data_IF_899310239006
#
_entry.id   IF_899310239006
#
_cell.length_a   1.000
_cell.length_b   1.000
_cell.length_c   1.000
_cell.angle_alpha   90.00
_cell.angle_beta   90.00
_cell.angle_gamma   90.00
#
_symmetry.space_group_name_H-M   'P 1'
#
loop_
_entity.id
_entity.type
_entity.pdbx_description
1 polymer ?
#
# COMPACT_ATOMS: atom_id res chain seq x y z
N UNK A 1 15.87 -11.83 17.99
CA UNK A 1 15.91 -12.11 17.89
C UNK A 1 15.13 -11.60 16.80
N UNK A 2 14.32 -11.95 17.15
CA UNK A 2 13.87 -11.67 16.56
C UNK A 2 13.67 -10.53 15.63
N UNK A 3 13.30 -10.90 14.53
CA UNK A 3 12.66 -10.55 13.33
C UNK A 3 11.49 -10.08 13.57
N UNK A 4 11.27 -8.88 14.55
CA UNK A 4 10.30 -8.49 14.14
C UNK A 4 10.17 -7.37 12.69
N UNK A 5 8.95 -7.65 12.41
CA UNK A 5 9.10 -6.43 11.33
C UNK A 5 8.89 -4.93 11.21
N UNK A 6 9.53 -4.39 11.06
CA UNK A 6 9.16 -2.72 11.87
C UNK A 6 8.23 -2.12 10.99
N UNK A 7 7.16 -2.50 11.04
CA UNK A 7 5.76 -1.78 10.18
C UNK A 7 6.43 -0.37 9.91
N UNK A 8 6.66 0.71 10.42
CA UNK A 8 6.45 2.55 10.89
C UNK A 8 7.68 2.70 9.72
N UNK A 9 9.01 1.80 9.75
CA UNK A 9 10.33 1.84 8.59
C UNK A 9 9.58 1.61 7.54
N UNK A 10 8.87 0.53 7.01
CA UNK A 10 8.15 -0.11 5.81
C UNK A 10 7.50 0.95 5.47
N UNK A 11 6.68 1.49 5.98
CA UNK A 11 5.63 2.54 5.89
C UNK A 11 6.28 3.66 5.54
N UNK A 12 7.22 3.91 6.29
CA UNK A 12 8.26 4.92 5.96
C UNK A 12 8.27 5.37 4.41
N UNK A 13 9.57 4.08 4.25
CA UNK A 13 10.34 4.03 2.94
C UNK A 13 8.73 3.98 1.55
N UNK A 14 7.94 3.36 2.14
CA UNK A 14 6.67 3.16 1.18
C UNK A 14 6.76 4.54 1.00
N UNK A 15 6.11 5.60 1.49
CA UNK A 15 5.61 6.75 1.36
C UNK A 15 7.02 7.43 0.64
N UNK A 16 8.14 7.45 1.16
CA UNK A 16 9.21 8.53 0.47
C UNK A 16 8.88 7.85 -1.23
N UNK A 17 8.79 6.51 -1.53
CA UNK A 17 8.80 5.97 -3.00
C UNK A 17 6.83 6.06 -3.74
N UNK A 18 6.37 6.81 -2.38
CA UNK A 18 5.33 6.88 -3.40
C UNK A 18 4.51 6.45 -4.80
N UNK A 19 5.06 7.88 -5.15
CA UNK A 19 4.36 7.43 -6.45
C UNK A 19 4.74 6.63 -7.48
N UNK A 20 5.88 5.30 -7.34
CA UNK A 20 6.67 4.31 -8.07
C UNK A 20 5.68 3.09 -7.26
N UNK A 21 5.63 3.48 -6.22
CA UNK A 21 4.58 2.26 -5.20
C UNK A 21 3.23 2.02 -5.91
N UNK A 22 2.35 3.20 -5.89
CA UNK A 22 1.10 3.60 -6.26
C UNK A 22 1.01 3.11 -7.82
N UNK A 23 2.04 3.39 -8.40
CA UNK A 23 1.96 2.91 -9.99
C UNK A 23 1.96 1.52 -10.04
N UNK A 24 2.84 0.67 -9.05
CA UNK A 24 2.59 -0.84 -9.48
C UNK A 24 1.01 -1.49 -8.65
N UNK A 25 0.55 -0.97 -7.19
CA UNK A 25 0.00 -1.37 -6.93
C UNK A 25 -1.45 -1.10 -7.85
N UNK A 26 -1.65 0.32 -8.36
CA UNK A 26 -2.91 0.52 -8.91
C UNK A 26 -2.60 1.28 -10.15
N UNK A 27 -2.26 0.18 -11.21
CA UNK A 27 -1.92 0.90 -12.99
C UNK A 27 -3.42 1.75 -13.17
N UNK A 28 -2.79 3.02 -13.75
CA UNK A 28 -3.77 3.82 -14.04
C UNK A 28 -4.52 5.00 -13.26
N UNK A 29 -4.07 4.40 -12.51
CA UNK A 29 -4.94 5.56 -11.31
C UNK A 29 -4.22 6.63 -11.45
N UNK A 30 -5.14 7.73 -11.15
CA UNK A 30 -5.26 9.34 -11.55
C UNK A 30 -5.29 10.07 -10.29
N UNK A 31 -3.89 10.97 -10.08
CA UNK A 31 -3.42 12.15 -9.30
C UNK A 31 -4.51 13.23 -9.72
N UNK A 32 -5.61 13.60 -8.80
CA UNK A 32 -6.30 14.52 -8.27
C UNK A 32 -6.21 15.16 -7.19
N UNK A 33 -5.62 16.22 -7.10
CA UNK A 33 -4.67 16.79 -6.08
C UNK A 33 -3.84 16.35 -4.75
N UNK A 34 -4.61 16.21 -3.99
CA UNK A 34 -3.27 15.17 -2.79
C UNK A 34 -3.83 14.17 -2.76
N UNK A 35 -4.56 12.99 -3.95
CA UNK A 35 -4.74 12.01 -3.52
C UNK A 35 -4.82 11.16 -5.38
N UNK A 36 -4.56 9.66 -5.30
CA UNK A 36 -4.80 9.05 -6.19
C UNK A 36 -5.92 8.55 -6.26
N UNK A 37 -6.65 8.60 -7.85
CA UNK A 37 -8.01 7.75 -7.72
C UNK A 37 -7.97 6.56 -8.54
N UNK A 38 -8.42 5.44 -8.29
CA UNK A 38 -7.86 4.49 -8.70
C UNK A 38 -9.35 3.37 -9.20
N UNK A 39 -9.62 2.64 -9.94
CA UNK A 39 -10.33 1.46 -9.55
C UNK A 39 -10.10 0.62 -8.85
N UNK A 40 -10.88 -0.11 -8.24
CA UNK A 40 -10.71 -1.14 -6.90
C UNK A 40 -10.27 -2.27 -7.34
N UNK A 41 -9.45 -2.69 -7.25
CA UNK A 41 -9.17 -4.32 -8.03
C UNK A 41 -10.18 -5.30 -7.27
N UNK A 42 -10.50 -5.29 -6.01
CA UNK A 42 -11.21 -5.93 -5.27
C UNK A 42 -12.76 -6.16 -5.37
N UNK A 43 -13.17 -5.32 -6.34
CA UNK A 43 -14.59 -5.21 -7.25
C UNK A 43 -14.28 -5.00 -8.14
N UNK A 44 -15.73 -5.72 -8.93
CA UNK A 44 -16.11 -4.79 -10.24
C UNK A 44 -16.69 -3.52 -10.19
N UNK A 45 -14.71 -2.64 -10.32
CA UNK A 45 -15.17 -0.90 -10.50
C UNK A 45 -14.65 -0.29 -11.72
N UNK A 46 -16.42 0.23 -11.96
CA UNK A 46 -15.98 0.78 -13.58
C UNK A 46 -15.89 1.97 -13.70
N UNK A 47 -15.78 3.07 -12.99
CA UNK A 47 -15.80 4.75 -13.08
C UNK A 47 -15.10 4.51 -11.09
N UNK A 48 -13.72 5.94 -11.88
CA UNK A 48 -13.43 6.39 -11.01
C UNK A 48 -13.77 7.00 -9.67
N UNK A 49 -13.34 7.11 -8.39
CA UNK A 49 -14.38 8.33 -7.73
C UNK A 49 -14.30 7.44 -6.84
N UNK A 50 -14.33 6.58 -6.33
CA UNK A 50 -14.91 5.67 -4.84
C UNK A 50 -13.40 5.20 -4.25
N UNK A 51 -12.81 4.98 -4.74
CA UNK A 51 -11.65 4.03 -4.60
C UNK A 51 -10.34 5.61 -4.26
N UNK A 52 -9.91 5.86 -3.27
CA UNK A 52 -9.09 6.67 -3.14
C UNK A 52 -8.00 6.45 -1.92
N UNK A 53 -6.51 6.92 -2.37
CA UNK A 53 -5.63 7.05 -1.95
C UNK A 53 -4.78 8.16 -1.64
N UNK A 54 -4.54 8.86 -0.34
CA UNK A 54 -4.05 10.03 -0.10
C UNK A 54 -2.47 9.78 -0.29
N UNK A 55 -1.74 10.83 -1.50
CA UNK A 55 -0.39 10.18 -2.11
C UNK A 55 0.79 10.46 -0.78
N UNK A 56 0.32 11.21 0.66
CA UNK A 56 1.47 11.86 1.35
C UNK A 56 1.30 11.12 2.44
N UNK A 57 0.06 10.83 2.99
CA UNK A 57 0.29 9.84 4.41
C UNK A 57 0.00 8.24 4.08
N UNK A 58 -0.54 7.82 2.52
CA UNK A 58 -0.76 6.41 2.60
C UNK A 58 -2.26 6.32 2.77
N UNK A 59 -3.18 6.69 3.92
CA UNK A 59 -4.35 6.76 3.43
C UNK A 59 -5.11 6.27 2.58
N UNK A 60 -6.14 5.69 2.66
CA UNK A 60 -6.90 5.17 1.46
C UNK A 60 -8.68 4.83 2.44
N UNK A 61 -9.80 4.94 1.30
CA UNK A 61 -10.81 4.28 1.26
C UNK A 61 -11.39 4.18 0.49
N UNK A 62 -12.44 3.11 0.22
CA UNK A 62 -13.75 3.04 -0.78
C UNK A 62 -14.64 3.54 -0.68
N UNK A 63 -15.05 4.71 -0.87
CA UNK A 63 -16.10 5.18 -0.26
C UNK A 63 -17.80 4.23 -1.06
N UNK A 64 -17.15 3.69 -1.92
CA UNK A 64 -18.80 2.78 -2.62
C UNK A 64 -18.49 1.73 -0.93
N UNK A 65 -17.95 0.97 -0.45
CA UNK A 65 -17.95 -0.32 0.15
C UNK A 65 -17.71 0.21 1.81
N UNK A 66 -17.22 1.40 2.25
CA UNK A 66 -16.47 1.83 3.14
C UNK A 66 -15.45 1.18 3.62
N UNK A 67 -14.98 0.39 2.92
CA UNK A 67 -13.62 -0.31 3.35
C UNK A 67 -12.30 1.37 3.12
N UNK A 68 -11.60 1.14 4.37
CA UNK A 68 -10.13 2.18 4.86
C UNK A 68 -9.64 1.42 5.38
N UNK A 69 -8.32 2.27 5.31
CA UNK A 69 -6.97 2.00 6.01
C UNK A 69 -6.33 3.33 6.39
N UNK A 70 -5.21 2.82 6.79
CA UNK A 70 -4.34 4.02 7.33
C UNK A 70 -3.04 4.52 6.99
N UNK A 71 -2.47 3.22 6.12
CA UNK A 71 -1.51 3.38 5.87
C UNK A 71 -0.46 2.34 4.44
N UNK A 72 0.50 2.43 4.45
CA UNK A 72 0.97 1.72 2.74
C UNK A 72 0.84 0.37 3.17
N UNK A 73 0.79 -0.43 3.98
CA UNK A 73 0.79 -1.72 4.41
C UNK A 73 -0.57 -2.35 4.36
N UNK A 74 -1.41 -1.71 5.00
CA UNK A 74 -2.86 -1.53 5.28
C UNK A 74 -2.87 -1.80 4.03
N UNK A 75 -2.72 -0.75 2.94
CA UNK A 75 -3.20 -0.73 1.53
C UNK A 75 -2.88 -2.24 0.54
N UNK A 76 -1.84 -2.51 0.97
CA UNK A 76 -1.43 -3.34 0.24
C UNK A 76 -1.71 -4.76 0.35
N UNK A 77 -2.12 -5.15 2.22
CA UNK A 77 -2.99 -5.96 2.46
C UNK A 77 -4.55 -6.21 2.18
N UNK A 78 -5.56 -4.94 1.96
CA UNK A 78 -6.38 -4.66 1.41
C UNK A 78 -6.38 -5.58 -0.28
N UNK A 79 -5.41 -4.89 -1.35
CA UNK A 79 -5.54 -5.08 -2.36
C UNK A 79 -5.08 -6.57 -2.79
N UNK A 80 -4.37 -7.46 -1.76
CA UNK A 80 -3.87 -8.45 -1.65
C UNK A 80 -4.73 -10.02 -1.27
N UNK A 81 -5.45 -8.81 -0.31
CA UNK A 81 -6.60 -9.94 0.60
C UNK A 81 -5.63 -10.95 1.42
N UNK A 82 -4.65 -10.31 2.24
CA UNK A 82 -3.60 -10.81 3.19
C UNK A 82 -3.26 -10.20 3.96
N UNK A 83 -2.49 -11.18 5.30
CA UNK A 83 -2.17 -10.54 6.42
C UNK A 83 -1.58 -9.57 6.18
N UNK A 84 -1.23 -8.66 7.25
CA UNK A 84 -0.74 -7.19 7.15
C UNK A 84 0.88 -7.55 7.31
N UNK A 85 1.40 -8.66 8.61
CA UNK A 85 2.40 -9.30 7.99
C UNK A 85 3.12 -9.59 6.41
N UNK A 86 2.18 -10.22 5.68
CA UNK A 86 2.73 -10.97 4.47
C UNK A 86 2.86 -9.59 3.77
N UNK A 87 1.98 -8.45 3.72
CA UNK A 87 2.02 -7.27 2.88
C UNK A 87 3.34 -6.33 3.29
N UNK A 88 3.67 -6.58 5.20
CA UNK A 88 4.39 -5.67 5.18
C UNK A 88 6.32 -6.25 3.97
N UNK A 89 5.84 -7.82 4.18
CA UNK A 89 6.98 -8.30 3.67
C UNK A 89 6.84 -8.46 1.87
N UNK A 90 6.06 -8.31 1.52
CA UNK A 90 5.81 -8.13 0.10
C UNK A 90 6.50 -6.62 -0.37
N UNK A 91 5.68 -5.03 0.33
CA UNK A 91 6.21 -4.00 0.59
C UNK A 91 7.68 -3.97 0.42
N UNK A 92 8.21 -4.66 1.86
CA UNK A 92 9.85 -4.77 2.05
C UNK A 92 11.06 -5.22 0.53
N UNK A 93 9.92 -6.01 -0.02
CA UNK A 93 10.54 -6.76 -0.99
C UNK A 93 10.75 -5.76 -2.06
N UNK A 94 9.87 -5.08 -2.57
CA UNK A 94 9.72 -4.01 -3.94
C UNK A 94 10.05 -3.10 -3.55
N UNK A 95 10.69 -2.38 -2.31
CA UNK A 95 11.19 -1.32 -1.87
C UNK A 95 12.99 -1.79 -1.36
N UNK A 96 13.62 -3.21 -1.73
CA UNK A 96 14.45 -3.75 -1.64
C UNK A 96 15.09 -3.36 -0.31
N UNK A 97 14.37 -3.82 0.80
CA UNK A 97 14.58 -3.69 2.85
C UNK A 97 14.58 -5.11 2.95
N UNK A 98 15.59 -5.37 3.75
CA UNK A 98 15.64 -6.62 4.43
C UNK A 98 14.97 -6.58 5.23
N UNK A 99 14.10 -7.38 5.72
CA UNK A 99 13.19 -7.66 6.91
C UNK A 99 13.19 -9.10 7.83
N UNK A 100 13.75 -9.74 7.35
CA UNK A 100 14.63 -11.27 8.01
C UNK A 100 15.48 -11.32 8.92
N UNK A 101 15.98 -10.08 8.67
CA UNK A 101 17.43 -10.11 10.05
C UNK A 101 18.28 -11.10 8.84
N UNK A 102 18.07 -11.48 8.49
CA UNK A 102 19.24 -12.38 8.06
C UNK A 102 20.07 -12.17 7.89
N UNK A 103 20.77 -12.25 7.73
CA UNK A 103 21.03 -12.59 7.40
C UNK A 103 21.55 -13.14 6.83
N UNK A 104 22.05 -12.86 7.00
CA UNK A 104 23.07 -13.54 6.48
C UNK A 104 23.55 -13.22 5.87
N UNK A 105 23.52 -13.08 6.30
CA UNK A 105 24.45 -13.76 6.16
C UNK A 105 25.13 -14.11 6.17
#
# INVERSE_FOLDING_TARGET
MKDALDFAAINQAALAAFPAVLNRLLPGGKAIGGEIVALNPRRADRRLGSFRVNRYNGRWADFATGDKGGDPISLVAYLGNISQGEAARMLARMLGIETEGRRRG
#
